data_IF_901936341889
#
_entry.id   IF_901936341889
#
_cell.length_a   1.000
_cell.length_b   1.000
_cell.length_c   1.000
_cell.angle_alpha   90.00
_cell.angle_beta   90.00
_cell.angle_gamma   90.00
#
_symmetry.space_group_name_H-M   'P 1'
#
loop_
_entity.id
_entity.type
_entity.pdbx_description
1 polymer ?
#
# COMPACT_ATOMS: atom_id res chain seq x y z
N UNK A 1 20.34 -25.05 12.76
CA UNK A 1 19.75 -23.66 13.31
C UNK A 1 20.01 -22.62 12.02
N UNK A 2 18.67 -23.13 11.63
CA UNK A 2 18.07 -22.00 10.52
C UNK A 2 18.52 -20.54 11.41
N UNK A 3 18.68 -19.55 10.53
CA UNK A 3 19.24 -18.57 10.30
C UNK A 3 17.60 -18.16 10.29
N UNK A 4 16.74 -17.37 10.98
CA UNK A 4 15.37 -16.87 10.88
C UNK A 4 16.06 -15.96 9.84
N UNK A 5 15.69 -15.44 8.64
CA UNK A 5 15.76 -14.18 8.11
C UNK A 5 16.00 -13.29 8.62
N UNK A 6 17.25 -12.31 9.15
CA UNK A 6 17.05 -11.44 9.95
C UNK A 6 16.34 -10.03 9.10
N UNK A 7 16.21 -9.91 7.56
CA UNK A 7 16.11 -9.28 6.66
C UNK A 7 15.02 -8.86 6.72
N UNK A 8 13.31 -9.60 7.57
CA UNK A 8 11.84 -8.62 7.62
C UNK A 8 11.99 -8.90 9.19
N UNK A 9 12.64 -7.64 10.13
CA UNK A 9 12.07 -7.24 10.92
C UNK A 9 10.65 -7.15 11.51
N UNK A 10 10.07 -7.17 10.63
CA UNK A 10 8.28 -6.79 10.77
C UNK A 10 8.03 -8.75 11.02
N UNK A 11 8.46 -9.38 10.67
CA UNK A 11 8.59 -11.19 11.49
C UNK A 11 8.45 -11.18 12.69
N UNK A 12 9.91 -10.23 12.84
CA UNK A 12 9.92 -11.08 14.78
C UNK A 12 9.56 -9.75 15.34
N UNK A 13 9.01 -8.57 14.90
CA UNK A 13 8.57 -7.51 16.42
C UNK A 13 7.04 -7.04 16.09
N UNK A 14 6.58 -7.78 14.99
CA UNK A 14 4.84 -7.49 14.98
C UNK A 14 4.27 -8.51 15.70
N UNK A 15 3.34 -8.68 16.08
CA UNK A 15 2.53 -9.42 16.56
C UNK A 15 1.47 -9.76 15.86
N UNK A 16 0.83 -11.50 15.92
CA UNK A 16 -0.34 -11.67 15.52
C UNK A 16 -1.44 -10.95 15.27
N UNK A 17 -2.02 -10.27 16.53
CA UNK A 17 -3.12 -9.58 16.51
C UNK A 17 -3.11 -8.33 15.59
N UNK A 18 -1.81 -7.45 15.59
CA UNK A 18 -1.51 -6.49 14.37
C UNK A 18 -2.11 -7.26 13.31
N UNK A 19 -1.15 -8.14 12.54
CA UNK A 19 -0.82 -8.31 11.40
C UNK A 19 -2.18 -8.69 10.65
N UNK A 20 -2.98 -9.54 11.32
CA UNK A 20 -4.77 -9.72 11.41
C UNK A 20 -5.03 -8.33 11.48
N UNK A 21 -5.02 -7.50 12.43
CA UNK A 21 -6.31 -6.41 12.10
C UNK A 21 -5.84 -5.65 10.87
N UNK A 22 -4.08 -5.44 10.60
CA UNK A 22 -4.10 -5.21 8.91
C UNK A 22 -4.28 -5.87 7.85
N UNK A 23 -4.90 -7.19 8.01
CA UNK A 23 -5.26 -7.76 6.65
C UNK A 23 -7.07 -7.24 6.75
N UNK A 24 -7.49 -7.16 8.28
CA UNK A 24 -8.88 -6.99 8.60
C UNK A 24 -8.91 -5.71 7.73
N UNK A 25 -8.44 -4.98 7.83
CA UNK A 25 -8.56 -3.75 7.36
C UNK A 25 -8.70 -3.44 5.48
N UNK A 26 -8.07 -4.34 5.27
CA UNK A 26 -8.23 -3.94 3.38
C UNK A 26 -9.63 -4.21 3.39
N UNK A 27 -10.94 -5.03 4.01
CA UNK A 27 -12.05 -5.26 3.77
C UNK A 27 -13.13 -4.56 3.83
N UNK A 28 -12.53 -3.26 4.93
CA UNK A 28 -13.28 -1.99 5.73
C UNK A 28 -13.28 -0.89 4.80
N UNK A 29 -13.83 -0.17 4.45
CA UNK A 29 -13.84 1.51 3.85
C UNK A 29 -12.43 1.91 3.95
N UNK A 30 -11.61 2.70 2.73
CA UNK A 30 -9.94 3.14 2.66
C UNK A 30 -10.31 4.08 3.51
N UNK A 31 -9.11 4.06 4.30
CA UNK A 31 -8.28 5.38 5.14
C UNK A 31 -8.74 6.33 4.58
N UNK A 32 -8.78 7.32 6.19
CA UNK A 32 -9.13 8.65 5.29
C UNK A 32 -8.01 9.28 4.56
N UNK A 33 -6.53 9.16 4.50
CA UNK A 33 -5.52 9.51 3.63
C UNK A 33 -5.77 8.81 2.56
N UNK A 34 -5.90 7.52 2.49
CA UNK A 34 -6.14 7.21 1.25
C UNK A 34 -6.99 7.77 0.18
N UNK A 35 -8.24 8.00 0.33
CA UNK A 35 -9.16 9.45 0.17
C UNK A 35 -8.54 10.48 -0.56
N UNK A 36 -8.01 11.11 0.46
CA UNK A 36 -7.17 12.63 0.39
C UNK A 36 -6.13 12.22 -0.84
N UNK A 37 -4.92 11.52 -0.94
CA UNK A 37 -4.33 11.57 -1.98
C UNK A 37 -4.93 10.85 -3.07
N UNK A 38 -5.65 9.99 -3.01
CA UNK A 38 -6.79 9.85 -4.26
C UNK A 38 -7.23 10.87 -5.15
N UNK A 39 -7.74 12.52 -4.37
CA UNK A 39 -8.35 13.46 -4.51
C UNK A 39 -7.27 13.99 -5.42
N UNK A 40 -5.61 14.58 -4.31
CA UNK A 40 -5.04 15.23 -4.77
C UNK A 40 -4.34 14.82 -6.22
N UNK A 41 -4.01 13.68 -6.75
CA UNK A 41 -3.66 12.59 -7.56
C UNK A 41 -4.91 13.29 -9.11
N UNK A 42 -5.86 13.20 -8.22
CA UNK A 42 -7.24 13.09 -9.28
C UNK A 42 -6.97 14.89 -10.06
N UNK A 43 -6.73 15.75 -9.47
CA UNK A 43 -6.54 17.48 -9.36
C UNK A 43 -5.49 17.14 -10.27
N UNK A 44 -4.53 16.67 -10.02
CA UNK A 44 -3.30 16.63 -10.66
C UNK A 44 -3.32 16.45 -12.35
N UNK A 45 -3.99 15.22 -12.48
CA UNK A 45 -3.48 14.67 -13.73
C UNK A 45 -4.77 15.41 -14.45
N UNK A 46 -5.64 15.50 -13.88
CA UNK A 46 -6.79 16.22 -14.19
C UNK A 46 -6.51 17.73 -15.55
N UNK A 47 -5.52 18.44 -14.71
CA UNK A 47 -5.26 19.46 -15.13
C UNK A 47 -4.11 18.77 -16.33
N UNK A 48 -2.59 17.94 -15.56
CA UNK A 48 -2.04 17.62 -16.66
C UNK A 48 -2.25 16.42 -17.16
N UNK A 49 -2.36 15.96 -18.31
CA UNK A 49 -2.80 15.54 -19.40
C UNK A 49 -1.47 14.49 -19.80
N UNK A 50 -1.23 13.01 -18.70
CA UNK A 50 0.07 12.22 -19.75
C UNK A 50 -0.30 10.90 -18.95
N UNK A 51 0.94 9.70 -19.16
CA UNK A 51 0.66 8.55 -17.90
C UNK A 51 1.67 8.63 -17.40
N UNK A 52 1.54 8.03 -16.24
CA UNK A 52 1.49 8.44 -14.65
C UNK A 52 1.99 7.16 -14.46
N UNK A 53 2.81 6.85 -13.18
CA UNK A 53 3.43 5.79 -12.76
C UNK A 53 3.84 6.53 -11.16
N UNK A 54 3.13 5.28 -10.36
CA UNK A 54 3.11 5.74 -8.98
C UNK A 54 4.02 4.46 -8.06
N UNK A 55 4.78 4.74 -7.44
CA UNK A 55 5.66 4.08 -6.53
C UNK A 55 5.30 4.45 -5.10
N UNK A 56 4.73 3.58 -4.40
CA UNK A 56 4.03 3.15 -3.15
C UNK A 56 5.25 2.85 -2.21
N UNK A 57 5.96 3.50 -1.76
CA UNK A 57 7.65 3.04 -0.44
C UNK A 57 6.88 3.11 0.39
N UNK A 58 7.00 2.10 1.21
CA UNK A 58 6.69 1.68 2.59
C UNK A 58 4.85 1.39 2.10
N UNK A 59 4.69 0.76 1.62
CA UNK A 59 3.26 0.44 1.34
C UNK A 59 2.70 -0.27 2.05
N UNK A 60 3.14 -0.93 3.32
CA UNK A 60 2.61 -1.83 3.99
C UNK A 60 1.32 -3.17 3.47
N UNK A 61 0.53 -3.12 4.19
CA UNK A 61 -0.35 -4.41 3.46
C UNK A 61 -0.88 -3.87 2.06
N UNK A 62 -0.74 -2.77 1.48
CA UNK A 62 -1.47 -1.78 0.36
C UNK A 62 -2.46 -1.03 0.31
N UNK A 63 -2.62 -0.87 1.46
CA UNK A 63 -4.27 0.51 1.13
C UNK A 63 -4.48 1.09 0.49
N UNK A 64 -2.91 1.98 -0.01
CA UNK A 64 -3.85 3.01 -1.49
C UNK A 64 -3.75 2.16 -2.30
N UNK A 65 -3.02 1.18 -2.53
CA UNK A 65 -3.58 0.64 -3.80
C UNK A 65 -4.93 0.06 -4.33
N UNK A 66 -5.43 0.22 -3.15
CA UNK A 66 -6.85 0.00 -3.32
C UNK A 66 -7.94 0.96 -4.02
N UNK A 67 -7.32 2.28 -3.97
CA UNK A 67 -8.17 3.75 -4.51
C UNK A 67 -7.11 3.81 -5.90
N UNK A 68 -6.47 2.90 -6.52
CA UNK A 68 -5.79 3.56 -7.95
C UNK A 68 -6.15 3.06 -8.78
N UNK A 69 -7.47 2.08 -8.96
CA UNK A 69 -8.15 2.22 -9.99
C UNK A 69 -9.51 3.63 -9.65
N UNK A 70 -9.63 4.42 -8.91
CA UNK A 70 -10.27 5.73 -8.98
C UNK A 70 -9.41 6.70 -9.37
N UNK A 71 -8.40 6.40 -9.84
CA UNK A 71 -7.92 7.65 -10.29
C UNK A 71 -8.17 7.73 -11.69
N UNK A 72 -8.67 8.60 -12.35
CA UNK A 72 -8.88 9.65 -13.39
C UNK A 72 -7.80 9.58 -14.41
N UNK A 73 -6.93 8.60 -14.56
CA UNK A 73 -5.60 8.06 -15.65
C UNK A 73 -5.38 6.49 -15.44
N UNK A 74 -4.60 6.57 -16.62
CA UNK A 74 -4.28 5.29 -16.70
C UNK A 74 -2.74 5.63 -15.60
N UNK A 75 -2.43 4.63 -14.49
CA UNK A 75 -1.59 4.67 -13.84
C UNK A 75 -0.73 3.37 -13.66
N UNK A 76 0.48 3.34 -13.80
CA UNK A 76 1.31 1.86 -13.59
C UNK A 76 2.13 2.41 -12.20
N UNK A 77 0.74 1.34 -11.37
CA UNK A 77 1.08 1.41 -9.93
C UNK A 77 2.59 0.12 -9.81
N UNK A 78 3.35 0.57 -8.41
CA UNK A 78 3.99 -0.33 -8.01
C UNK A 78 3.93 -0.18 -6.45
N UNK A 79 3.42 -0.97 -5.64
CA UNK A 79 3.80 -1.43 -4.18
C UNK A 79 5.19 -1.67 -3.66
N UNK A 80 5.78 -1.18 -2.87
CA UNK A 80 6.82 -1.64 -2.51
C UNK A 80 6.99 -1.63 -0.91
N UNK A 81 7.53 -2.86 -0.48
CA UNK A 81 7.60 -2.64 1.24
C UNK A 81 9.14 -3.49 1.52
N UNK A 82 9.36 -3.12 2.44
CA UNK A 82 10.98 -3.53 2.69
C UNK A 82 10.83 -5.11 3.46
N UNK A 83 9.44 -4.66 3.98
CA UNK A 83 9.13 -5.98 5.22
C UNK A 83 7.90 -7.47 3.80
N UNK A 84 8.60 -8.54 4.16
CA UNK A 84 7.86 -9.26 3.09
C UNK A 84 6.49 -9.79 3.85
N UNK A 85 6.59 -9.63 4.99
CA UNK A 85 5.02 -9.82 6.14
C UNK A 85 4.00 -9.00 5.90
N UNK A 86 4.53 -7.91 5.15
CA UNK A 86 2.91 -6.91 4.79
C UNK A 86 2.98 -7.29 3.45
N UNK A 87 3.48 -7.35 2.49
CA UNK A 87 3.50 -7.89 1.06
C UNK A 87 2.98 -9.42 0.73
N UNK A 88 3.14 -9.83 1.98
CA UNK A 88 2.09 -11.38 2.20
C UNK A 88 0.68 -11.24 2.53
N UNK A 89 0.37 -10.19 3.00
CA UNK A 89 -0.85 -9.84 3.54
C UNK A 89 -1.36 -9.21 2.57
N UNK A 90 -0.96 -8.50 1.45
CA UNK A 90 -1.58 -7.83 0.63
C UNK A 90 -1.77 -8.81 -0.92
#
# INVERSE_FOLDING_TARGET
>A
MTTKDASDWHALTQNEEYLKLSSQRLSEPPLIYVNQFTQIINDFVSENKGKYAINDIGCNVGHFARNVEFINSDIAYRGIDISKTYLEIA
#
